data_IF_710483160270
#
_entry.id   IF_710483160270
#
_cell.length_a   1.000
_cell.length_b   1.000
_cell.length_c   1.000
_cell.angle_alpha   90.00
_cell.angle_beta   90.00
_cell.angle_gamma   90.00
#
_symmetry.space_group_name_H-M   'P 1'
#
loop_
_entity.id
_entity.type
_entity.pdbx_description
1 polymer ?
#
# COMPACT_ATOMS: atom_id res chain seq x y z
N UNK A 1 -9.26 -8.79 9.59
CA UNK A 1 -8.28 -8.82 10.23
C UNK A 1 -7.57 -7.93 9.88
N UNK A 2 -6.81 -6.48 10.48
CA UNK A 2 -6.32 -5.60 10.48
C UNK A 2 -4.55 -5.80 10.73
N UNK A 3 -3.97 -5.42 10.10
CA UNK A 3 -2.62 -6.06 10.14
C UNK A 3 -2.13 -4.35 10.80
N UNK A 4 -1.24 -4.44 11.89
CA UNK A 4 -0.84 -3.41 12.78
C UNK A 4 0.61 -3.31 12.52
N UNK A 5 0.58 -1.55 11.97
CA UNK A 5 1.62 -1.11 11.65
C UNK A 5 1.27 0.70 10.96
N UNK A 6 2.54 1.23 11.09
CA UNK A 6 2.31 2.76 10.91
C UNK A 6 3.22 3.29 9.52
N UNK A 7 3.62 1.84 9.00
CA UNK A 7 4.70 2.36 7.69
C UNK A 7 4.19 0.66 7.41
N UNK A 8 4.34 0.81 5.47
CA UNK A 8 4.20 -0.56 4.92
C UNK A 8 5.36 -1.79 5.51
N UNK A 9 6.60 -1.37 5.63
CA UNK A 9 6.97 -1.99 6.14
C UNK A 9 6.96 -2.50 7.80
N UNK A 10 6.49 -1.88 8.60
CA UNK A 10 5.79 -2.32 10.25
C UNK A 10 4.77 -3.34 9.78
N UNK A 11 3.84 -2.95 8.81
CA UNK A 11 2.99 -3.78 8.25
C UNK A 11 3.10 -5.27 7.92
N UNK A 12 4.35 -5.35 7.00
CA UNK A 12 4.78 -6.47 6.74
C UNK A 12 5.71 -7.11 7.33
N UNK A 13 6.05 -6.62 8.44
CA UNK A 13 7.47 -7.55 9.57
C UNK A 13 6.60 -7.90 10.98
N UNK A 14 4.94 -7.27 11.36
CA UNK A 14 4.23 -7.50 12.43
C UNK A 14 3.08 -8.67 12.10
N UNK A 15 3.59 -9.39 11.25
CA UNK A 15 2.14 -10.74 10.56
C UNK A 15 2.78 -11.44 11.70
N UNK A 16 1.52 -11.88 11.68
CA UNK A 16 1.60 -13.55 12.67
C UNK A 16 2.36 -14.38 11.85
N UNK A 17 3.37 -15.52 12.62
CA UNK A 17 4.61 -16.37 11.68
C UNK A 17 3.78 -16.92 10.56
N UNK A 18 2.37 -17.31 10.98
CA UNK A 18 1.95 -18.45 9.53
C UNK A 18 1.30 -17.79 8.75
N UNK A 19 1.24 -15.97 8.77
CA UNK A 19 1.00 -15.45 7.78
C UNK A 19 2.20 -14.58 6.90
N UNK A 20 3.18 -14.40 7.68
CA UNK A 20 4.16 -13.59 6.81
C UNK A 20 4.85 -14.20 5.69
N UNK A 21 4.85 -15.21 5.41
CA UNK A 21 5.36 -16.09 3.81
C UNK A 21 3.77 -15.37 2.80
N UNK A 22 3.06 -16.30 3.22
CA UNK A 22 1.55 -15.75 1.96
C UNK A 22 1.42 -14.48 1.58
N UNK A 23 1.53 -13.49 2.84
CA UNK A 23 1.30 -12.17 2.83
C UNK A 23 2.63 -11.43 1.98
N UNK A 24 3.89 -11.63 2.16
CA UNK A 24 4.86 -11.21 1.50
C UNK A 24 4.78 -11.65 0.25
N UNK A 25 4.71 -13.03 0.28
CA UNK A 25 4.26 -13.49 -1.74
C UNK A 25 3.05 -12.63 -2.26
N UNK A 26 2.02 -12.35 -1.88
CA UNK A 26 0.71 -11.80 -2.40
C UNK A 26 1.49 -10.18 -2.46
N UNK A 27 2.08 -9.74 -1.53
CA UNK A 27 2.46 -8.09 -1.67
C UNK A 27 3.69 -8.03 -3.01
N UNK A 28 4.67 -8.90 -2.73
CA UNK A 28 5.26 -9.43 -4.05
C UNK A 28 4.55 -9.41 -5.34
N UNK A 29 3.82 -10.01 -5.72
CA UNK A 29 2.94 -9.87 -6.29
C UNK A 29 2.09 -8.71 -7.29
N UNK A 30 1.83 -8.21 -5.99
CA UNK A 30 1.05 -6.86 -6.96
C UNK A 30 2.06 -5.95 -7.34
N UNK A 31 3.04 -5.97 -6.75
CA UNK A 31 4.34 -4.77 -7.03
C UNK A 31 4.63 -5.23 -8.44
N UNK A 32 5.40 -6.15 -8.77
CA UNK A 32 5.56 -7.05 -9.66
C UNK A 32 4.87 -6.73 -10.87
N UNK A 33 3.92 -6.59 -10.51
CA UNK A 33 2.26 -6.35 -11.73
C UNK A 33 1.73 -4.96 -11.45
N UNK A 34 2.12 -4.21 -10.79
CA UNK A 34 1.95 -2.57 -10.21
C UNK A 34 2.41 -1.94 -11.54
N UNK A 35 1.44 -0.99 -12.52
CA UNK A 35 1.91 -0.12 -13.55
C UNK A 35 2.87 0.90 -12.57
N UNK A 36 4.06 0.85 -13.54
CA UNK A 36 5.30 1.84 -13.12
C UNK A 36 4.95 3.01 -12.74
N UNK A 37 5.79 3.20 -11.34
CA UNK A 37 4.92 4.43 -10.63
C UNK A 37 4.12 4.70 -9.78
N UNK A 38 3.67 3.22 -9.81
CA UNK A 38 2.25 3.22 -8.76
C UNK A 38 3.56 2.62 -7.71
N UNK A 39 2.98 2.88 -6.22
CA UNK A 39 3.71 2.80 -4.93
C UNK A 39 2.51 1.81 -3.71
N UNK A 40 3.21 1.50 -2.97
CA UNK A 40 2.47 0.67 -1.61
C UNK A 40 2.74 1.37 -0.89
N UNK A 41 1.91 2.39 -0.15
CA UNK A 41 1.50 2.99 1.32
C UNK A 41 0.43 2.81 2.06
N UNK A 42 0.34 3.43 3.63
CA UNK A 42 -0.98 3.52 3.93
C UNK A 42 -2.25 4.42 3.43
N UNK A 43 -2.91 3.21 3.26
CA UNK A 43 -4.29 3.97 2.56
C UNK A 43 -5.45 3.60 3.64
N UNK A 44 -6.19 4.48 4.10
CA UNK A 44 -7.32 4.48 5.02
C UNK A 44 -6.81 3.36 6.45
N UNK A 45 -5.95 3.85 6.71
CA UNK A 45 -5.19 3.10 8.04
C UNK A 45 -4.98 1.99 8.01
N UNK A 46 -4.58 0.80 5.95
CA UNK A 46 -4.14 -0.27 6.03
C UNK A 46 -3.43 -0.13 4.66
N UNK A 47 -2.20 -1.41 4.69
CA UNK A 47 -1.58 -1.20 3.29
C UNK A 47 -2.65 -1.11 1.96
N UNK A 48 -2.35 -0.38 0.96
CA UNK A 48 -2.39 -0.02 0.41
C UNK A 48 -1.80 0.26 -1.16
N UNK A 49 -2.49 0.55 -2.41
CA UNK A 49 -1.57 0.77 -3.66
C UNK A 49 -1.61 2.21 -3.71
N UNK A 50 -1.09 3.07 -4.67
CA UNK A 50 -1.52 4.66 -4.71
C UNK A 50 -1.15 5.02 -5.74
N UNK A 51 -1.46 6.43 -6.49
CA UNK A 51 -1.14 6.60 -7.47
C UNK A 51 -0.30 8.51 -6.94
N UNK A 52 1.07 8.17 -6.61
CA UNK A 52 1.71 9.24 -5.78
C UNK A 52 1.53 10.42 -6.63
N UNK A 53 1.43 11.37 -5.86
CA UNK A 53 1.63 12.77 -6.34
C UNK A 53 2.61 13.32 -7.64
N UNK A 54 3.63 12.80 -7.74
CA UNK A 54 4.72 12.90 -8.59
C UNK A 54 3.90 12.46 -9.97
N UNK A 55 2.88 11.61 -9.84
CA UNK A 55 2.07 11.14 -11.13
C UNK A 55 0.93 11.17 -11.19
N UNK A 56 0.10 12.35 -10.30
CA UNK A 56 -0.80 12.74 -9.86
C UNK A 56 -1.09 13.84 -8.71
N UNK A 57 -0.63 14.81 -9.27
CA UNK A 57 -0.84 15.89 -8.25
C UNK A 57 -1.68 16.36 -7.48
N UNK A 58 -3.23 16.22 -8.52
CA UNK A 58 -4.38 16.65 -7.74
C UNK A 58 -4.77 15.87 -6.62
N UNK A 59 -4.13 14.84 -6.17
CA UNK A 59 -4.95 13.83 -5.35
C UNK A 59 -5.80 13.20 -5.15
N UNK A 60 -6.26 12.54 -3.84
CA UNK A 60 -7.59 12.40 -3.86
C UNK A 60 -9.09 13.37 -3.62
N UNK A 61 -10.05 13.00 -4.61
CA UNK A 61 -11.10 14.26 -5.11
C UNK A 61 -11.58 14.81 -3.59
N UNK A 62 -11.41 14.36 -2.54
CA UNK A 62 -12.36 15.14 -1.45
C UNK A 62 -10.94 15.21 -0.44
N UNK A 63 -10.02 15.11 -0.14
CA UNK A 63 -8.95 14.70 0.57
C UNK A 63 -7.00 14.78 -0.29
N UNK A 64 -7.08 15.83 -1.69
CA UNK A 64 -6.12 15.99 -2.12
C UNK A 64 -4.80 16.47 -1.65
N UNK A 65 -4.52 16.21 -0.26
CA UNK A 65 -3.24 15.74 0.50
C UNK A 65 -2.66 14.26 0.34
N UNK A 66 -4.15 13.45 -0.11
CA UNK A 66 -3.52 11.80 0.23
C UNK A 66 -3.74 11.70 -0.86
N UNK A 67 -2.44 10.97 -1.89
CA UNK A 67 -2.57 9.92 -3.03
C UNK A 67 -3.50 9.26 -3.59
N UNK A 68 -3.23 9.70 -4.63
CA UNK A 68 -5.02 8.87 -5.58
C UNK A 68 -4.52 7.47 -5.10
N UNK A 69 -5.86 6.66 -4.14
CA UNK A 69 -5.85 5.20 -3.72
C UNK A 69 -6.32 4.44 -5.51
N UNK A 70 -5.21 2.99 -5.62
CA UNK A 70 -5.45 2.34 -6.45
C UNK A 70 -6.02 1.07 -6.13
N UNK A 71 -7.05 0.66 -6.32
CA UNK A 71 -7.91 -0.48 -5.59
C UNK A 71 -9.22 -0.96 -7.32
#
# INVERSE_FOLDING_TARGET
>A
MKANGKSVNEILTNLPEERVVPFNKLHKVIMDNLPEGFEAAISYGSLGYVVPHTIYPAGYHCKPIEPLPFG
#
